data_IF_177023580375
#
_entry.id   IF_177023580375
#
_cell.length_a   1.000
_cell.length_b   1.000
_cell.length_c   1.000
_cell.angle_alpha   90.00
_cell.angle_beta   90.00
_cell.angle_gamma   90.00
#
_symmetry.space_group_name_H-M   'P 1'
#
loop_
_entity.id
_entity.type
_entity.pdbx_description
1 polymer ?
#
# COMPACT_ATOMS: atom_id res chain seq x y z
N UNK A 1 -13.67 3.57 17.76
CA UNK A 1 -14.11 4.04 16.14
C UNK A 1 -15.07 5.73 15.93
N UNK A 2 -14.00 6.07 14.92
CA UNK A 2 -14.98 6.93 14.14
C UNK A 2 -15.40 6.92 12.99
N UNK A 3 -16.99 7.97 12.96
CA UNK A 3 -18.06 7.40 11.85
C UNK A 3 -17.31 8.73 10.91
N UNK A 4 -17.18 8.46 9.77
CA UNK A 4 -17.07 9.18 8.55
C UNK A 4 -18.26 9.77 7.72
N UNK A 5 -18.57 10.49 7.54
CA UNK A 5 -19.57 10.96 6.86
C UNK A 5 -19.56 11.73 4.98
N UNK A 6 -18.19 11.46 5.03
CA UNK A 6 -17.20 11.94 3.75
C UNK A 6 -16.56 11.07 3.37
N UNK A 7 -16.30 10.94 2.13
CA UNK A 7 -15.35 10.00 1.35
C UNK A 7 -13.79 10.41 2.02
N UNK A 8 -12.96 10.03 2.16
CA UNK A 8 -11.74 10.61 2.82
C UNK A 8 -10.65 10.92 1.31
N UNK A 9 -10.71 10.23 0.56
CA UNK A 9 -10.67 10.57 -0.87
C UNK A 9 -10.86 11.67 -1.58
N UNK A 10 -12.42 12.14 -1.74
CA UNK A 10 -13.03 12.49 -2.88
C UNK A 10 -13.87 13.53 -2.08
N UNK A 11 -14.35 13.54 -0.66
CA UNK A 11 -15.16 13.96 -0.56
C UNK A 11 -16.09 14.12 -0.35
N UNK A 12 -17.44 13.16 -1.25
CA UNK A 12 -18.56 12.65 -1.51
C UNK A 12 -18.74 12.18 -0.31
N UNK A 13 -20.14 12.14 -0.03
CA UNK A 13 -20.82 11.93 0.97
C UNK A 13 -22.37 10.87 1.10
N UNK A 14 -21.88 10.51 -0.27
CA UNK A 14 -23.12 9.39 -0.36
C UNK A 14 -22.18 8.00 -0.68
N UNK A 15 -22.64 7.11 0.16
CA UNK A 15 -21.74 5.70 0.41
C UNK A 15 -22.85 4.50 -0.06
N UNK A 16 -22.52 3.43 -0.44
CA UNK A 16 -22.70 2.15 -0.80
C UNK A 16 -22.65 1.19 0.45
N UNK A 17 -23.23 0.59 1.24
CA UNK A 17 -22.92 -0.41 2.05
C UNK A 17 -22.43 -2.18 0.98
N UNK A 18 -21.39 -2.76 1.72
CA UNK A 18 -20.95 -3.58 0.52
C UNK A 18 -20.92 -5.15 1.57
N UNK A 19 -20.75 -4.70 2.13
CA UNK A 19 -20.78 -6.16 3.17
C UNK A 19 -20.06 -6.36 4.61
N UNK A 20 -19.96 -7.17 5.51
CA UNK A 20 -19.24 -6.70 6.47
C UNK A 20 -17.71 -7.54 6.84
N UNK A 21 -16.85 -7.61 7.90
CA UNK A 21 -15.68 -7.86 7.73
C UNK A 21 -14.95 -7.80 9.22
N UNK A 22 -14.21 -9.03 9.42
CA UNK A 22 -13.80 -9.15 10.67
C UNK A 22 -14.60 -10.12 11.93
N UNK A 23 -14.19 -10.73 13.08
CA UNK A 23 -14.99 -11.03 13.84
C UNK A 23 -15.83 -12.01 13.45
N UNK A 24 -16.70 -12.86 13.32
CA UNK A 24 -17.66 -13.56 12.78
C UNK A 24 -18.06 -13.90 11.74
N UNK A 25 -17.62 -12.62 10.75
CA UNK A 25 -17.60 -12.59 9.16
C UNK A 25 -16.10 -13.19 8.76
N UNK A 26 -15.55 -13.67 9.50
CA UNK A 26 -13.69 -13.75 9.14
C UNK A 26 -13.56 -15.32 9.66
N UNK A 27 -12.91 -15.71 8.35
CA UNK A 27 -11.80 -17.31 9.25
C UNK A 27 -11.53 -17.19 10.63
N UNK A 28 -12.15 -18.09 11.22
CA UNK A 28 -11.48 -18.04 13.12
C UNK A 28 -12.05 -17.13 13.80
N UNK A 29 -12.60 -15.73 13.28
CA UNK A 29 -13.04 -14.93 14.13
C UNK A 29 -12.10 -13.62 14.24
N UNK A 30 -11.46 -13.69 13.42
CA UNK A 30 -9.97 -12.94 12.96
C UNK A 30 -10.32 -11.73 12.94
N UNK A 31 -9.59 -10.33 13.48
CA UNK A 31 -10.15 -9.13 13.47
C UNK A 31 -11.60 -8.16 13.89
N UNK A 32 -11.37 -7.02 13.45
CA UNK A 32 -12.61 -6.72 14.74
C UNK A 32 -13.57 -5.82 13.22
N UNK A 33 -14.82 -6.96 13.90
CA UNK A 33 -16.10 -6.86 13.35
C UNK A 33 -16.27 -5.37 12.81
N UNK A 34 -16.65 -5.13 11.39
CA UNK A 34 -16.51 -3.86 10.86
C UNK A 34 -17.50 -3.49 9.94
N UNK A 35 -18.27 -3.05 9.18
CA UNK A 35 -19.27 -2.56 7.73
C UNK A 35 -18.51 -2.05 6.97
N UNK A 36 -18.06 -2.47 5.60
CA UNK A 36 -17.74 -1.16 4.70
C UNK A 36 -18.88 -1.47 3.94
N UNK A 37 -18.04 -0.06 3.49
CA UNK A 37 -18.56 1.02 2.37
C UNK A 37 -17.94 1.29 1.03
N UNK A 38 -18.31 1.38 -0.18
CA UNK A 38 -18.38 2.41 -0.74
C UNK A 38 -18.30 3.54 -1.49
N UNK A 39 -17.53 4.19 -1.75
CA UNK A 39 -18.20 5.86 -2.39
C UNK A 39 -18.81 5.43 -3.43
N UNK A 40 -20.03 6.02 -4.04
CA UNK A 40 -20.77 6.27 -5.01
C UNK A 40 -19.63 7.16 -5.84
N UNK A 41 -19.02 7.89 -6.00
CA UNK A 41 -18.21 9.05 -6.94
C UNK A 41 -17.27 8.01 -7.54
N UNK A 42 -16.14 7.78 -6.31
CA UNK A 42 -14.36 7.68 -6.51
C UNK A 42 -14.58 5.62 -6.55
N UNK A 43 -15.14 5.16 -5.75
CA UNK A 43 -15.21 4.31 -5.75
C UNK A 43 -14.44 3.45 -4.45
N UNK A 44 -13.77 4.23 -3.62
CA UNK A 44 -12.84 4.20 -3.21
C UNK A 44 -13.79 3.23 -1.64
N UNK A 45 -13.24 2.12 -1.32
CA UNK A 45 -13.46 1.25 -0.25
C UNK A 45 -12.84 1.63 1.41
N UNK A 46 -13.73 1.39 2.01
CA UNK A 46 -12.76 1.78 3.47
C UNK A 46 -14.08 0.61 4.59
N UNK A 47 -13.78 0.98 6.00
CA UNK A 47 -14.91 0.55 6.98
C UNK A 47 -15.39 2.18 7.12
N UNK A 48 -16.76 2.03 7.59
CA UNK A 48 -17.02 2.82 8.35
C UNK A 48 -18.32 2.24 9.90
N UNK A 49 -18.05 2.39 11.04
CA UNK A 49 -16.76 3.51 11.67
C UNK A 49 -15.81 2.65 11.67
N UNK A 50 -14.79 3.88 11.44
CA UNK A 50 -13.05 3.43 11.42
C UNK A 50 -12.59 2.72 12.43
N UNK A 51 -11.84 1.22 12.69
CA UNK A 51 -10.86 1.45 13.93
C UNK A 51 -10.14 2.15 13.83
N UNK A 52 -9.98 2.81 15.17
CA UNK A 52 -8.47 3.51 15.61
C UNK A 52 -7.95 2.60 16.28
N UNK A 53 -6.45 2.40 15.82
CA UNK A 53 -5.42 1.68 16.67
C UNK A 53 -5.49 2.55 17.98
N UNK A 54 -4.71 1.59 19.25
CA UNK A 54 -4.33 2.45 20.28
C UNK A 54 -3.23 3.47 19.96
N UNK A 55 -1.85 2.89 19.19
CA UNK A 55 -0.91 3.70 18.82
C UNK A 55 -0.63 3.23 17.14
N UNK A 56 0.30 3.39 16.54
CA UNK A 56 0.56 3.22 15.33
C UNK A 56 1.78 1.55 15.58
N UNK A 57 2.62 1.67 16.21
CA UNK A 57 3.44 0.83 16.70
C UNK A 57 2.74 -0.87 17.07
N UNK A 58 0.83 -0.18 17.52
CA UNK A 58 0.03 -1.73 17.77
C UNK A 58 -0.53 -1.86 16.25
N UNK A 59 0.04 -1.40 15.35
CA UNK A 59 -0.26 -1.86 13.92
C UNK A 59 0.71 -3.39 13.55
N UNK A 60 2.02 -3.24 13.64
CA UNK A 60 2.92 -3.58 13.14
C UNK A 60 3.33 -4.52 14.36
N UNK A 61 2.60 -5.69 15.17
CA UNK A 61 2.88 -6.88 15.78
C UNK A 61 4.36 -7.01 15.68
N UNK A 62 4.70 -8.35 15.78
CA UNK A 62 6.11 -9.15 15.65
C UNK A 62 6.69 -8.58 14.52
N UNK A 63 7.42 -7.94 13.83
CA UNK A 63 8.37 -7.94 12.71
C UNK A 63 8.76 -9.52 12.44
N UNK A 64 9.44 -10.46 12.71
CA UNK A 64 9.48 -11.75 12.84
C UNK A 64 8.64 -12.35 12.16
N UNK A 65 7.23 -12.34 12.53
CA UNK A 65 5.79 -12.96 12.40
C UNK A 65 5.91 -12.29 11.09
N UNK A 66 5.55 -11.21 10.48
CA UNK A 66 5.04 -10.73 9.42
C UNK A 66 6.51 -10.52 8.48
N UNK A 67 7.50 -10.74 8.13
CA UNK A 67 8.49 -10.63 7.22
C UNK A 67 9.20 -12.10 7.24
N UNK A 68 9.49 -12.50 6.29
CA UNK A 68 10.69 -13.56 6.24
C UNK A 68 11.75 -14.02 6.03
N UNK A 69 12.79 -14.61 6.34
CA UNK A 69 14.06 -14.87 7.26
C UNK A 69 15.11 -14.16 6.15
N UNK A 70 16.44 -13.86 6.65
CA UNK A 70 17.78 -12.97 6.45
C UNK A 70 17.75 -13.52 4.28
N UNK A 71 17.71 -14.89 3.93
CA UNK A 71 17.94 -14.71 2.96
C UNK A 71 17.27 -14.46 1.64
N UNK A 72 15.57 -14.17 2.12
CA UNK A 72 14.78 -13.71 1.40
C UNK A 72 14.80 -12.15 1.80
N UNK A 73 15.44 -11.42 2.46
CA UNK A 73 15.65 -10.20 2.65
C UNK A 73 16.54 -9.46 1.56
N UNK A 74 17.44 -10.45 1.64
CA UNK A 74 18.75 -9.77 0.68
C UNK A 74 18.05 -10.19 -1.02
N UNK A 75 17.33 -10.67 -1.29
CA UNK A 75 16.58 -11.05 -2.51
C UNK A 75 15.55 -9.85 -2.58
N UNK A 76 14.96 -9.78 -1.77
CA UNK A 76 14.14 -9.01 -2.23
C UNK A 76 14.88 -7.49 -2.55
N UNK A 77 16.14 -6.89 -1.77
CA UNK A 77 16.53 -6.13 -1.48
C UNK A 77 17.11 -5.76 -2.91
N UNK A 78 17.82 -7.28 -3.61
CA UNK A 78 18.40 -7.13 -5.07
C UNK A 78 16.86 -6.56 -5.88
N UNK A 79 15.96 -6.68 -5.69
CA UNK A 79 14.58 -6.91 -6.61
C UNK A 79 14.09 -5.21 -6.84
N UNK A 80 14.74 -4.62 -5.63
CA UNK A 80 14.41 -3.05 -5.94
C UNK A 80 15.68 -2.22 -6.51
N UNK A 81 16.47 -3.07 -6.77
CA UNK A 81 17.77 -2.38 -7.62
C UNK A 81 16.86 -1.57 -8.92
N UNK A 82 15.85 -2.29 -9.67
CA UNK A 82 15.52 -1.94 -10.72
C UNK A 82 14.40 -0.70 -10.52
N UNK A 83 13.56 -0.83 -9.25
CA UNK A 83 12.70 0.40 -9.03
C UNK A 83 13.42 1.42 -8.98
N UNK A 84 14.87 1.14 -7.96
CA UNK A 84 15.85 3.12 -8.09
C UNK A 84 16.89 2.68 -9.41
N UNK A 85 16.31 2.16 -10.72
CA UNK A 85 17.14 2.74 -12.12
C UNK A 85 15.40 3.27 -12.55
N UNK A 86 14.35 3.02 -12.20
CA UNK A 86 13.38 3.74 -12.08
C UNK A 86 12.95 4.86 -12.28
N UNK A 87 13.45 5.14 -10.47
CA UNK A 87 13.38 6.19 -10.33
C UNK A 87 14.64 7.17 -11.31
N UNK A 88 15.75 6.81 -11.18
CA UNK A 88 16.52 7.39 -11.51
C UNK A 88 16.43 7.69 -13.08
N UNK A 89 15.43 6.93 -14.15
CA UNK A 89 14.96 7.28 -15.30
C UNK A 89 13.95 8.59 -15.21
N UNK A 90 13.26 8.64 -14.45
CA UNK A 90 12.10 9.40 -14.71
C UNK A 90 12.57 10.73 -13.60
N UNK A 91 13.83 11.15 -12.66
CA UNK A 91 14.02 12.56 -11.79
C UNK A 91 15.07 12.92 -12.79
N UNK A 92 14.36 13.84 -13.16
CA UNK A 92 15.68 15.15 -14.25
C UNK A 92 16.92 14.92 -13.93
N UNK A 93 17.64 15.61 -14.23
CA UNK A 93 19.19 15.00 -14.42
C UNK A 93 19.17 16.26 -13.20
N UNK A 94 20.35 15.50 -12.25
CA UNK A 94 20.23 15.45 -11.08
C UNK A 94 21.65 14.83 -10.70
N UNK A 95 23.05 15.34 -10.33
CA UNK A 95 24.59 14.81 -10.05
C UNK A 95 23.80 14.07 -8.42
N UNK A 96 23.23 14.40 -7.83
CA UNK A 96 22.71 13.29 -6.51
C UNK A 96 21.30 13.38 -6.38
N UNK A 97 20.64 12.00 -6.39
CA UNK A 97 19.14 11.50 -6.35
C UNK A 97 19.00 11.53 -4.52
N UNK A 98 18.18 12.27 -4.07
CA UNK A 98 17.66 12.13 -2.92
C UNK A 98 16.36 11.43 -3.08
N UNK A 99 16.05 10.03 -2.29
CA UNK A 99 14.69 9.41 -2.43
C UNK A 99 14.33 9.02 -0.53
N UNK A 100 13.47 9.26 -0.82
CA UNK A 100 12.44 9.44 1.12
C UNK A 100 11.72 7.69 0.39
N UNK A 101 11.83 6.86 1.14
CA UNK A 101 11.03 5.37 1.40
C UNK A 101 10.33 5.70 2.79
N UNK A 102 9.09 5.49 2.64
CA UNK A 102 8.12 5.88 3.60
C UNK A 102 7.63 4.76 4.14
N UNK A 103 7.78 4.35 5.38
CA UNK A 103 7.47 2.25 5.85
C UNK A 103 8.40 2.02 5.29
N UNK A 104 8.77 2.17 4.97
CA UNK A 104 11.07 1.51 4.71
C UNK A 104 10.67 -0.07 5.30
N UNK A 105 10.26 -0.63 6.11
CA UNK A 105 9.97 -2.03 6.40
C UNK A 105 11.35 -2.12 7.10
N UNK A 106 12.05 -3.12 6.93
CA UNK A 106 13.52 -3.63 7.41
C UNK A 106 14.51 -3.10 6.15
N UNK A 107 14.42 -2.02 5.37
CA UNK A 107 15.09 -0.87 4.71
C UNK A 107 15.89 -1.90 3.26
N UNK A 108 14.79 -2.10 2.48
CA UNK A 108 15.17 -3.84 1.47
C UNK A 108 15.53 -2.45 0.38
N UNK A 109 14.88 -0.92 0.16
CA UNK A 109 14.62 -0.27 -0.91
C UNK A 109 16.32 0.53 -0.61
N UNK A 110 16.24 0.44 1.17
CA UNK A 110 17.93 1.43 1.33
C UNK A 110 19.15 0.56 1.19
N UNK A 111 19.06 -0.26 1.19
CA UNK A 111 19.92 -1.55 0.61
C UNK A 111 19.77 -1.37 -0.75
N UNK A 112 19.36 -1.44 -1.33
CA UNK A 112 19.13 -1.52 -3.02
C UNK A 112 19.67 -0.18 -3.63
N UNK A 113 19.53 1.03 -2.98
CA UNK A 113 20.21 2.27 -3.27
C UNK A 113 22.10 2.25 -2.91
N UNK A 114 22.36 1.38 -1.94
CA UNK A 114 23.91 1.48 -1.70
C UNK A 114 24.61 1.10 -2.93
N UNK A 115 23.69 -0.18 -4.36
CA UNK A 115 24.01 -0.48 -5.18
C UNK A 115 24.68 0.82 -6.12
N UNK A 116 24.11 2.44 -6.26
CA UNK A 116 24.01 3.39 -7.03
C UNK A 116 24.53 4.39 -5.85
N UNK A 117 25.87 4.60 -6.66
CA UNK A 117 26.44 5.86 -6.03
C UNK A 117 26.31 7.16 -6.12
N UNK A 118 25.23 7.40 -6.80
CA UNK A 118 24.59 9.23 -7.17
C UNK A 118 23.48 8.66 -6.31
N UNK A 119 22.91 7.80 -5.80
CA UNK A 119 21.37 7.78 -5.08
C UNK A 119 21.47 7.92 -3.64
N UNK A 120 21.27 8.73 -2.90
CA UNK A 120 20.72 8.67 -1.23
C UNK A 120 19.52 8.23 -0.81
N UNK A 121 19.68 7.11 -0.22
CA UNK A 121 18.03 7.09 0.10
C UNK A 121 17.81 7.03 1.47
N UNK A 122 16.90 7.76 2.50
CA UNK A 122 16.24 7.67 3.51
C UNK A 122 14.90 7.12 3.88
N UNK A 123 15.33 6.02 4.60
CA UNK A 123 14.25 5.57 5.29
C UNK A 123 13.66 6.16 6.28
N UNK A 124 11.89 6.01 6.10
CA UNK A 124 11.19 6.10 7.29
C UNK A 124 10.81 4.91 8.01
N UNK A 125 10.87 4.51 8.99
CA UNK A 125 9.85 3.64 9.81
C UNK A 125 9.18 3.77 11.31
N UNK A 126 8.12 3.33 11.50
CA UNK A 126 7.54 3.06 13.01
C UNK A 126 8.00 2.10 13.99
N UNK A 127 8.00 0.56 13.39
CA UNK A 127 8.23 -0.43 13.91
C UNK A 127 9.73 -0.47 14.37
N UNK A 128 9.97 -0.59 15.83
CA UNK A 128 11.44 -0.70 16.13
C UNK A 128 12.24 -1.78 15.98
N UNK A 129 11.36 -2.91 15.95
CA UNK A 129 11.66 -4.16 15.49
C UNK A 129 12.40 -4.21 13.55
N UNK A 130 11.42 -3.61 12.95
CA UNK A 130 12.19 -3.30 11.91
C UNK A 130 13.53 -2.39 11.75
N UNK A 131 13.18 -1.10 12.40
CA UNK A 131 14.40 -0.18 12.53
C UNK A 131 15.68 -1.46 13.08
N UNK A 132 15.59 -1.84 14.03
CA UNK A 132 16.62 -2.90 14.76
C UNK A 132 17.28 -3.86 14.20
N UNK A 133 16.21 -4.76 12.98
CA UNK A 133 16.72 -5.33 12.27
C UNK A 133 17.57 -5.04 10.99
N UNK A 134 16.99 -3.93 10.37
CA UNK A 134 17.75 -2.99 9.57
C UNK A 134 19.41 -2.43 10.07
N UNK A 135 19.59 -1.82 11.32
CA UNK A 135 20.70 -1.01 12.04
C UNK A 135 21.92 -2.32 12.01
N UNK A 136 20.93 -3.83 12.37
CA UNK A 136 22.40 -4.62 12.28
C UNK A 136 22.61 -5.08 11.22
N UNK A 137 22.25 -4.83 10.14
CA UNK A 137 22.73 -4.69 8.97
C UNK A 137 23.53 -3.42 8.03
N UNK A 138 23.65 -2.69 8.99
CA UNK A 138 24.39 -1.32 8.40
C UNK A 138 23.27 -0.39 7.82
N UNK A 139 22.39 -0.76 8.24
CA UNK A 139 20.80 0.63 7.41
C UNK A 139 20.71 1.02 8.16
N UNK A 140 20.27 2.55 8.43
CA UNK A 140 20.09 3.44 9.04
C UNK A 140 18.60 3.93 8.54
N UNK A 141 17.40 4.04 9.41
CA UNK A 141 15.89 4.02 9.37
C UNK A 141 15.73 5.17 10.34
N UNK A 142 15.09 5.86 10.25
CA UNK A 142 14.51 6.59 11.29
C UNK A 142 12.91 6.85 11.58
N UNK A 143 12.61 6.35 13.01
CA UNK A 143 11.38 7.21 13.56
C UNK A 143 11.04 8.47 13.43
N UNK A 144 10.61 8.97 12.47
CA UNK A 144 10.13 10.75 12.45
C UNK A 144 8.94 10.89 11.79
N UNK A 145 8.03 11.38 12.07
CA UNK A 145 6.98 12.27 11.33
C UNK A 145 7.23 12.61 9.88
N UNK A 146 6.56 12.67 9.02
CA UNK A 146 6.25 13.26 7.81
C UNK A 146 6.96 15.23 7.93
N UNK A 147 5.71 15.34 9.10
CA UNK A 147 5.44 17.16 9.68
C UNK A 147 7.29 17.24 10.23
N UNK A 148 8.14 16.43 10.70
CA UNK A 148 9.31 16.68 11.71
C UNK A 148 10.53 17.07 10.24
N UNK A 149 10.36 16.24 9.32
CA UNK A 149 11.03 16.68 7.97
C UNK A 149 10.77 17.76 7.42
N UNK A 150 9.71 18.10 7.34
CA UNK A 150 8.79 19.11 6.60
C UNK A 150 9.85 20.38 7.53
N UNK A 151 9.61 20.59 8.58
CA UNK A 151 9.73 21.62 9.71
C UNK A 151 11.58 21.95 8.87
N UNK A 152 11.90 20.75 9.51
CA UNK A 152 13.56 20.72 9.20
C UNK A 152 13.76 21.08 7.60
N UNK A 153 12.78 21.39 6.84
CA UNK A 153 13.11 21.81 5.58
C UNK A 153 13.99 20.92 4.28
N UNK A 154 13.19 19.56 4.70
CA UNK A 154 13.79 18.94 3.41
C UNK A 154 13.14 18.71 2.33
N UNK A 155 13.36 18.59 1.45
CA UNK A 155 13.06 17.95 0.51
C UNK A 155 13.83 17.12 -0.63
N UNK A 156 12.41 15.94 -1.60
CA UNK A 156 13.32 14.94 -2.09
C UNK A 156 12.62 14.85 -3.50
N UNK A 157 13.78 14.11 -4.30
CA UNK A 157 13.88 14.20 -5.73
C UNK A 157 12.75 13.06 -5.81
N UNK A 158 12.76 11.98 -5.13
CA UNK A 158 11.41 11.14 -5.08
C UNK A 158 11.22 10.56 -3.55
N UNK A 159 10.26 9.72 -4.10
CA UNK A 159 9.17 9.52 -2.30
C UNK A 159 8.59 7.94 -3.18
N UNK A 160 8.78 7.36 -2.43
CA UNK A 160 8.52 5.87 -2.25
C UNK A 160 7.49 5.27 -1.41
N UNK A 161 6.30 5.13 -1.46
CA UNK A 161 5.54 4.43 -0.63
C UNK A 161 4.88 3.16 -1.29
N UNK A 162 5.15 1.93 -0.62
CA UNK A 162 5.52 0.55 -1.50
C UNK A 162 4.60 0.13 -0.27
N UNK A 163 3.26 -0.23 -0.09
CA UNK A 163 2.08 -0.93 0.45
C UNK A 163 2.15 -0.02 2.07
N UNK A 164 2.14 1.23 1.75
CA UNK A 164 1.80 2.15 3.13
C UNK A 164 0.53 2.51 2.98
N UNK A 165 0.00 3.29 1.84
CA UNK A 165 -1.26 4.06 1.87
C UNK A 165 -2.40 3.57 2.19
N UNK A 166 -2.80 1.69 1.98
CA UNK A 166 -3.62 1.35 3.03
C UNK A 166 -3.77 1.71 4.21
N UNK A 167 -2.64 1.59 4.73
CA UNK A 167 -2.87 1.93 6.62
C UNK A 167 -2.91 3.24 6.80
N UNK A 168 -3.03 4.23 6.25
CA UNK A 168 -3.06 5.37 6.58
C UNK A 168 -4.43 5.87 6.94
N UNK A 169 -4.49 6.01 7.83
CA UNK A 169 -5.98 6.94 8.21
C UNK A 169 -6.28 8.37 8.37
N UNK A 170 -5.40 9.14 7.87
CA UNK A 170 -6.09 10.28 7.08
C UNK A 170 -5.28 10.72 5.81
N UNK A 171 -5.66 9.75 4.89
CA UNK A 171 -4.85 9.60 3.64
C UNK A 171 -4.50 10.71 2.87
N UNK A 172 -5.47 12.05 3.23
CA UNK A 172 -5.66 13.35 2.08
C UNK A 172 -4.13 14.21 3.05
N UNK A 173 -4.28 13.73 4.67
CA UNK A 173 -2.63 15.38 5.50
C UNK A 173 -1.84 14.34 4.88
N UNK A 174 -1.81 12.91 5.21
CA UNK A 174 -0.56 12.28 4.79
C UNK A 174 -0.10 12.48 3.00
N UNK A 175 -0.98 13.00 2.37
CA UNK A 175 -0.93 13.37 0.81
C UNK A 175 -0.15 14.55 0.71
N UNK A 176 -0.99 15.27 1.52
CA UNK A 176 -0.56 16.77 1.66
C UNK A 176 1.01 17.09 1.97
N UNK A 177 1.07 16.32 3.04
CA UNK A 177 2.95 15.82 3.37
C UNK A 177 3.56 15.70 2.41
N UNK A 178 3.02 14.77 2.44
CA UNK A 178 3.99 13.71 0.68
C UNK A 178 4.32 15.08 0.10
N UNK A 179 3.28 15.43 -0.47
CA UNK A 179 3.34 16.77 -1.53
C UNK A 179 4.67 17.96 -1.15
N UNK A 180 4.75 18.11 0.20
CA UNK A 180 5.37 19.29 0.59
C UNK A 180 6.87 18.55 0.46
N UNK A 181 6.90 17.22 0.51
CA UNK A 181 8.30 16.64 0.74
C UNK A 181 8.65 16.32 -0.82
N UNK A 182 8.06 16.43 -1.72
CA UNK A 182 8.46 16.18 -3.02
C UNK A 182 8.91 17.59 -3.48
N UNK A 183 10.13 17.59 -4.34
CA UNK A 183 10.40 19.35 -4.87
C UNK A 183 9.67 19.08 -6.07
N UNK A 184 9.30 20.46 -6.34
CA UNK A 184 9.01 20.67 -8.03
C UNK A 184 8.94 19.61 -8.98
N UNK A 185 8.31 18.56 -9.46
CA UNK A 185 8.86 17.61 -10.20
C UNK A 185 9.52 16.91 -9.46
N UNK A 186 9.43 16.66 -8.71
CA UNK A 186 9.85 15.01 -8.24
C UNK A 186 8.89 13.99 -8.39
N UNK A 187 9.58 12.64 -8.21
CA UNK A 187 8.73 11.78 -8.61
C UNK A 187 8.58 10.75 -7.21
N UNK A 188 6.93 10.71 -7.89
CA UNK A 188 5.84 9.52 -6.53
C UNK A 188 6.00 8.29 -7.02
N UNK A 189 6.36 7.31 -6.35
CA UNK A 189 5.93 6.05 -6.56
C UNK A 189 4.96 5.48 -5.45
N UNK A 190 3.78 4.74 -5.92
CA UNK A 190 2.89 4.17 -4.97
C UNK A 190 2.32 2.94 -5.16
N UNK A 191 2.55 1.83 -4.18
CA UNK A 191 2.33 0.49 -4.79
C UNK A 191 1.73 -0.20 -4.03
N UNK A 192 -0.08 -0.19 -4.15
CA UNK A 192 -1.16 -0.93 -3.29
C UNK A 192 -2.22 -1.66 -3.93
N UNK A 193 -2.51 -2.49 -2.70
CA UNK A 193 -3.71 -3.13 -3.04
C UNK A 193 -4.48 -2.82 -4.11
N UNK A 194 -5.08 -3.39 -4.87
CA UNK A 194 -6.35 -2.46 -6.28
C UNK A 194 -7.38 -3.55 -5.57
N UNK A 195 -8.72 -2.22 -5.33
CA UNK A 195 -9.81 -2.78 -5.14
C UNK A 195 -10.95 -2.09 -5.55
N UNK A 196 -12.09 -2.20 -5.60
CA UNK A 196 -11.95 -3.70 -5.92
C UNK A 196 -11.14 -4.75 -7.12
N UNK A 197 -10.47 -6.06 -6.88
CA UNK A 197 -10.29 -6.67 -7.94
C UNK A 197 -10.95 -7.69 -8.35
N UNK A 198 -10.60 -8.62 -9.25
CA UNK A 198 -11.67 -9.85 -9.87
C UNK A 198 -11.45 -10.84 -9.00
N UNK A 199 -11.12 -11.04 -7.77
CA UNK A 199 -11.22 -12.02 -6.52
C UNK A 199 -12.14 -11.26 -5.85
N UNK A 200 -12.16 -10.05 -5.50
CA UNK A 200 -13.17 -10.11 -4.19
C UNK A 200 -14.47 -9.62 -4.96
N UNK A 201 -14.48 -9.27 -6.44
CA UNK A 201 -15.86 -9.27 -6.86
C UNK A 201 -16.23 -10.89 -7.23
N UNK A 202 -15.53 -11.43 -7.78
CA UNK A 202 -16.13 -13.42 -7.37
C UNK A 202 -16.50 -13.89 -6.18
N UNK A 203 -15.62 -13.64 -4.86
CA UNK A 203 -15.87 -13.78 -3.91
C UNK A 203 -17.23 -13.45 -3.15
N UNK A 204 -17.09 -11.88 -3.63
CA UNK A 204 -18.40 -11.27 -2.84
C UNK A 204 -19.82 -11.67 -3.31
N UNK A 205 -19.55 -11.82 -4.77
CA UNK A 205 -21.01 -12.53 -5.49
C UNK A 205 -21.28 -14.09 -5.00
N UNK A 206 -20.12 -14.75 -5.01
CA UNK A 206 -20.30 -15.88 -4.36
C UNK A 206 -21.15 -15.77 -2.53
N UNK A 207 -20.58 -15.40 -1.82
CA UNK A 207 -21.32 -14.93 -0.28
C UNK A 207 -22.60 -14.68 -0.38
N UNK A 208 -23.02 -13.41 -1.28
CA UNK A 208 -23.65 -13.03 -1.57
C UNK A 208 -25.36 -14.50 -1.91
N UNK A 209 -24.90 -14.81 -2.84
CA UNK A 209 -25.61 -16.15 -3.60
C UNK A 209 -25.78 -16.85 -2.32
N UNK A 210 -24.81 -17.49 -2.01
CA UNK A 210 -25.20 -18.45 -0.30
C UNK A 210 -25.26 -17.42 0.60
N UNK A 211 -26.05 -16.29 0.76
CA UNK A 211 -26.65 -15.49 1.62
C UNK A 211 -25.96 -15.29 3.13
N UNK A 212 -24.26 -15.23 2.66
CA UNK A 212 -23.92 -14.64 3.58
C UNK A 212 -23.32 -12.96 3.29
N UNK A 213 -23.29 -12.50 4.57
CA UNK A 213 -23.14 -10.66 4.14
C UNK A 213 -21.65 -10.22 4.54
N UNK A 214 -20.39 -12.03 4.41
CA UNK A 214 -19.11 -11.72 5.21
C UNK A 214 -18.23 -10.86 3.11
N UNK A 215 -17.64 -9.89 3.75
CA UNK A 215 -16.85 -9.58 2.28
C UNK A 215 -15.46 -9.59 2.71
N UNK A 216 -14.51 -10.13 1.16
CA UNK A 216 -13.41 -10.39 0.74
C UNK A 216 -12.82 -9.17 0.76
N UNK A 217 -13.02 -7.87 1.06
CA UNK A 217 -12.63 -6.62 0.84
C UNK A 217 -11.28 -6.39 2.04
N UNK A 218 -10.32 -5.53 1.79
CA UNK A 218 -9.55 -5.13 2.78
C UNK A 218 -8.74 -5.80 3.78
N UNK A 219 -8.60 -7.21 2.95
CA UNK A 219 -7.58 -8.22 3.98
C UNK A 219 -6.37 -7.86 3.93
N UNK A 220 -5.70 -7.82 4.72
CA UNK A 220 -6.09 -9.03 5.82
C UNK A 220 -6.47 -8.28 6.83
N UNK A 221 -7.45 -8.96 7.75
CA UNK A 221 -8.22 -8.13 9.16
C UNK A 221 -7.69 -8.08 9.93
N UNK A 222 -6.79 -8.92 9.90
CA UNK A 222 -5.67 -9.07 11.79
C UNK A 222 -4.16 -7.51 11.09
N UNK A 223 -3.32 -7.28 12.05
CA UNK A 223 -2.27 -6.52 11.83
C UNK A 223 -0.90 -6.94 10.86
N UNK A 224 -0.59 -5.58 10.33
CA UNK A 224 -1.13 -4.52 9.86
C UNK A 224 -2.71 -5.14 9.01
N UNK A 225 -3.88 -4.15 9.48
CA UNK A 225 -5.29 -4.47 8.51
C UNK A 225 -5.20 -3.56 8.10
N UNK A 226 -5.52 -3.58 6.02
CA UNK A 226 -6.07 -2.71 5.41
C UNK A 226 -7.24 -1.70 5.99
N UNK A 227 -7.36 -0.37 5.63
CA UNK A 227 -8.24 0.46 6.04
C UNK A 227 -8.76 0.90 5.08
N UNK A 228 -8.25 1.32 3.70
CA UNK A 228 -8.26 2.01 2.62
C UNK A 228 -8.44 1.04 1.24
N UNK A 229 -9.19 0.39 0.33
CA UNK A 229 -9.23 -0.44 -1.10
C UNK A 229 -9.02 0.92 -1.99
N UNK A 230 -7.70 1.33 -2.36
CA UNK A 230 -8.48 1.83 -3.75
C UNK A 230 -7.75 1.44 -5.08
N UNK A 231 -8.60 2.18 -5.89
CA UNK A 231 -8.48 2.33 -6.97
C UNK A 231 -7.67 3.45 -8.07
N UNK A 232 -7.84 3.25 -9.19
CA UNK A 232 -7.32 4.34 -9.95
C UNK A 232 -7.82 5.49 -10.10
N UNK A 233 -9.34 5.41 -9.49
CA UNK A 233 -10.41 7.00 -9.45
C UNK A 233 -10.11 7.79 -8.05
N UNK A 234 -9.80 6.63 -7.21
CA UNK A 234 -9.52 7.01 -6.15
C UNK A 234 -8.27 7.90 -5.65
N UNK A 235 -7.36 7.34 -6.27
CA UNK A 235 -6.17 7.79 -5.85
C UNK A 235 -5.81 8.76 -6.90
N UNK A 236 -6.39 9.29 -8.55
CA UNK A 236 -6.66 10.57 -9.13
C UNK A 236 -6.92 11.57 -8.33
N UNK A 237 -8.38 11.18 -7.12
CA UNK A 237 -8.97 12.25 -7.13
C UNK A 237 -8.11 13.09 -5.58
N UNK A 238 -7.26 11.74 -4.92
CA UNK A 238 -6.21 12.35 -3.73
C UNK A 238 -5.24 12.74 -4.41
N UNK A 239 -4.79 12.26 -5.27
CA UNK A 239 -3.26 12.54 -5.53
C UNK A 239 -3.78 14.32 -6.58
N UNK A 240 -4.74 14.37 -7.08
CA UNK A 240 -4.58 15.43 -7.42
C UNK A 240 -5.08 17.05 -7.06
N UNK A 241 -5.80 16.80 -5.72
CA UNK A 241 -6.02 17.75 -4.28
C UNK A 241 -4.49 18.54 -3.85
N UNK A 242 -3.59 17.46 -4.11
CA UNK A 242 -2.10 17.66 -3.61
C UNK A 242 -1.25 17.89 -4.77
N UNK A 243 -1.49 18.56 -5.83
CA UNK A 243 -0.47 18.95 -6.74
C UNK A 243 0.12 17.71 -7.42
N UNK A 244 -0.57 16.83 -7.39
CA UNK A 244 0.74 15.39 -7.69
C UNK A 244 -0.42 14.58 -8.86
N UNK A 245 0.33 14.81 -9.97
CA UNK A 245 0.02 14.10 -11.39
C UNK A 245 0.08 12.56 -11.59
N UNK A 246 -0.61 11.75 -12.08
CA UNK A 246 -0.44 10.60 -12.27
C UNK A 246 0.49 10.39 -13.68
N UNK A 247 1.58 9.65 -13.96
CA UNK A 247 1.93 10.07 -15.33
C UNK A 247 1.96 8.07 -15.80
N UNK A 248 1.60 7.57 -14.94
CA UNK A 248 1.83 5.95 -15.41
C UNK A 248 0.82 5.17 -13.88
N UNK A 249 -0.08 4.73 -14.67
CA UNK A 249 -0.78 3.12 -13.73
C UNK A 249 -0.57 2.08 -14.09
N UNK A 250 0.29 1.09 -13.50
CA UNK A 250 0.12 -0.64 -13.91
C UNK A 250 -0.82 -1.20 -13.29
N UNK A 251 -2.23 -2.01 -13.45
CA UNK A 251 -2.52 -2.83 -13.07
C UNK A 251 -1.96 -4.29 -12.89
N UNK A 252 -2.19 -4.91 -11.79
CA UNK A 252 -0.92 -6.42 -11.65
C UNK A 252 -1.95 -7.37 -11.11
N UNK A 253 -1.36 -8.45 -10.72
CA UNK A 253 -1.36 -9.18 -9.81
C UNK A 253 -0.48 -10.86 -9.73
N UNK A 254 -0.10 -11.05 -8.95
CA UNK A 254 0.42 -12.18 -8.93
C UNK A 254 -0.13 -13.61 -8.26
N UNK A 255 0.00 -14.57 -8.89
CA UNK A 255 -1.22 -15.52 -7.86
C UNK A 255 -0.20 -15.87 -6.52
N UNK A 256 -1.27 -14.93 -5.42
CA UNK A 256 -0.75 -16.03 -3.90
C UNK A 256 -0.67 -16.84 -3.76
N UNK A 257 -0.75 -18.33 -3.89
CA UNK A 257 -1.04 -19.28 -4.26
C UNK A 257 0.20 -20.31 -3.13
N UNK A 258 -0.07 -20.15 -2.69
CA UNK A 258 1.38 -21.41 -2.11
C UNK A 258 1.21 -23.02 -2.14
N UNK A 259 1.72 -23.32 -3.06
CA UNK A 259 1.85 -24.61 -3.52
C UNK A 259 1.61 -25.70 -2.64
N UNK A 260 -0.04 -26.17 -2.09
CA UNK A 260 0.26 -27.70 -1.38
C UNK A 260 0.37 -28.93 -2.03
N UNK A 261 0.81 -30.06 -1.32
CA UNK A 261 1.48 -31.63 -1.74
C UNK A 261 0.03 -31.93 -2.41
N UNK A 262 -0.81 -31.89 -2.52
CA UNK A 262 -2.29 -32.57 -3.11
C UNK A 262 -2.97 -31.81 -4.27
N UNK A 263 -3.44 -33.28 -4.88
CA UNK A 263 -4.36 -32.67 -6.26
C UNK A 263 -5.40 -31.89 -6.02
N UNK A 264 -5.85 -31.61 -5.05
CA UNK A 264 -6.85 -30.32 -4.65
C UNK A 264 -6.49 -29.35 -4.53
N UNK A 265 -5.19 -28.89 -4.02
CA UNK A 265 -4.22 -27.79 -3.55
C UNK A 265 -3.82 -27.59 -5.34
N UNK A 266 -3.40 -28.03 -6.06
CA UNK A 266 -3.02 -27.86 -7.49
C UNK A 266 -4.22 -27.78 -8.52
N UNK A 267 -5.41 -27.83 -8.26
CA UNK A 267 -6.29 -27.60 -8.91
C UNK A 267 -6.58 -26.14 -8.61
N UNK A 268 -6.65 -25.84 -7.24
CA UNK A 268 -6.81 -24.54 -6.52
C UNK A 268 -5.77 -23.51 -7.51
N UNK A 269 -4.61 -23.96 -7.03
CA UNK A 269 -3.10 -23.10 -7.88
C UNK A 269 -3.79 -23.04 -9.45
N UNK A 270 -4.48 -23.88 -10.20
CA UNK A 270 -4.43 -24.17 -11.70
C UNK A 270 -5.64 -22.75 -11.66
N UNK A 271 -6.63 -22.99 -10.60
CA UNK A 271 -7.94 -21.87 -11.10
C UNK A 271 -7.64 -20.67 -10.52
N UNK A 272 -6.81 -20.50 -9.55
CA UNK A 272 -6.15 -19.10 -9.39
C UNK A 272 -5.37 -18.31 -10.05
N UNK A 273 -4.25 -19.43 -10.84
CA UNK A 273 -3.52 -18.62 -11.96
C UNK A 273 -4.45 -18.28 -12.92
N UNK A 274 -5.55 -19.05 -13.81
CA UNK A 274 -6.11 -18.21 -14.87
C UNK A 274 -7.03 -17.20 -14.54
N UNK A 275 -7.82 -17.07 -13.36
CA UNK A 275 -8.59 -16.29 -12.89
C UNK A 275 -7.56 -14.90 -12.89
N UNK A 276 -6.22 -14.80 -11.57
CA UNK A 276 -5.36 -14.20 -12.26
C UNK A 276 -4.94 -13.29 -13.32
N UNK A 277 -4.59 -14.45 -14.32
CA UNK A 277 -4.66 -13.94 -16.04
C UNK A 277 -5.29 -13.46 -16.30
N UNK A 278 -6.81 -13.90 -16.57
CA UNK A 278 -8.16 -13.09 -16.73
C UNK A 278 -7.97 -11.53 -16.42
N UNK A 279 -7.53 -11.45 -14.78
CA UNK A 279 -7.61 -10.41 -14.02
C UNK A 279 -6.83 -9.29 -14.73
N UNK A 280 -5.80 -9.65 -15.07
CA UNK A 280 -4.28 -8.63 -15.65
C UNK A 280 -5.18 -8.16 -16.99
N UNK A 281 -5.49 -9.07 -17.83
CA UNK A 281 -6.39 -8.60 -19.15
C UNK A 281 -7.08 -7.60 -19.07
N UNK A 282 -7.89 -7.88 -18.09
CA UNK A 282 -9.12 -6.83 -17.78
C UNK A 282 -9.38 -6.28 -16.81
N UNK A 283 -7.45 -5.52 -16.54
CA UNK A 283 -7.20 -4.33 -15.80
C UNK A 283 -8.36 -4.70 -14.16
N UNK A 284 -8.22 -5.42 -13.86
CA UNK A 284 -8.74 -6.27 -12.72
C UNK A 284 -7.76 -7.01 -11.59
N UNK A 285 -6.83 -7.13 -11.74
CA UNK A 285 -5.65 -7.62 -10.91
C UNK A 285 -5.79 -6.81 -9.53
N UNK A 286 -5.09 -7.90 -9.35
CA UNK A 286 -4.94 -7.26 -7.43
C UNK A 286 -4.13 -6.37 -6.89
N UNK A 287 -3.49 -5.68 -7.42
CA UNK A 287 -2.41 -5.01 -6.87
C UNK A 287 -2.26 -3.62 -8.04
N UNK A 288 -1.95 -2.47 -7.65
CA UNK A 288 -1.47 -1.38 -8.96
C UNK A 288 -0.38 -0.70 -8.20
N UNK A 289 0.48 -0.42 -9.22
CA UNK A 289 1.76 0.61 -8.72
C UNK A 289 1.30 2.07 -9.78
N UNK A 290 1.58 3.16 -9.60
CA UNK A 290 1.17 4.02 -9.81
C UNK A 290 3.04 4.90 -10.26
N UNK A 291 3.52 5.64 -11.06
CA UNK A 291 4.31 6.76 -10.90
C UNK A 291 3.38 8.29 -11.31
N UNK A 292 3.49 9.31 -10.48
CA UNK A 292 3.16 10.40 -10.07
C UNK A 292 4.50 11.48 -10.34
N UNK A 293 3.83 12.68 -10.22
CA UNK A 293 5.02 14.09 -10.04
C UNK A 293 4.26 14.83 -9.52
N UNK A 294 5.04 15.58 -8.79
CA UNK A 294 4.65 17.00 -8.36
C UNK A 294 4.58 18.14 -9.12
N UNK A 295 3.40 18.52 -9.88
CA UNK A 295 3.40 19.75 -11.07
C UNK A 295 4.54 20.60 -10.58
N UNK A 296 4.97 20.80 -11.76
CA UNK A 296 5.65 22.38 -11.94
C UNK A 296 5.14 23.71 -11.95
N UNK A 297 4.94 23.86 -10.41
CA UNK A 297 4.30 25.45 -10.40
C UNK A 297 5.31 26.70 -10.54
#
# INVERSE_FOLDING_TARGET
>A
MQLNKNCLSCGHNKHKFIGMRGGKYQREGLGVETKIFQCLNCSLIFPNPFPIPDSLESIYGDPDEYFSGKEEWYARSKSYESLIEEFIKRIDHVDKIHLLDIGAGRGELNQAALAFSNVHCTGLEVSEGSIKFASERGIHLQNKQLIELINDGKTFDGVCLNAVLEHVHEPAIFMSEVSKLLRPGGVLYIDVPREPNLLTILGNLSNKLLGNRAVYNLQPTWEPYHVFGFNPKSLRYLLDKNDIEINNIRIYGAPAIKRGKGLKDMIKVFIGINIQRLANKISLGSNMYIWASRKKI
#
